data_IF_185003226317
#
_entry.id   IF_185003226317
#
_cell.length_a   1.000
_cell.length_b   1.000
_cell.length_c   1.000
_cell.angle_alpha   90.00
_cell.angle_beta   90.00
_cell.angle_gamma   90.00
#
_symmetry.space_group_name_H-M   'P 1'
#
loop_
_entity.id
_entity.type
_entity.pdbx_description
1 polymer ?
#
# COMPACT_ATOMS: atom_id res chain seq x y z
N UNK A 1 15.55 -11.45 6.19
CA UNK A 1 14.77 -11.34 7.62
C UNK A 1 13.26 -11.76 7.62
N UNK A 2 12.54 -13.08 7.60
CA UNK A 2 11.03 -13.25 7.49
C UNK A 2 10.91 -13.01 9.25
N UNK A 3 9.98 -12.30 9.57
CA UNK A 3 9.69 -11.99 10.93
C UNK A 3 8.56 -13.73 11.20
N UNK A 4 8.98 -14.05 11.71
CA UNK A 4 7.74 -15.55 12.29
C UNK A 4 6.55 -14.67 12.58
N UNK A 5 5.55 -15.43 12.04
CA UNK A 5 4.14 -15.02 11.93
C UNK A 5 3.43 -14.70 12.86
N UNK A 6 3.28 -13.62 13.78
CA UNK A 6 2.62 -13.50 14.76
C UNK A 6 1.18 -13.08 14.27
N UNK A 7 0.09 -13.78 15.33
CA UNK A 7 -0.97 -13.51 15.03
C UNK A 7 -2.08 -12.62 14.87
N UNK A 8 -1.63 -12.13 12.94
CA UNK A 8 -2.40 -11.15 12.33
C UNK A 8 -2.39 -11.18 10.80
N UNK A 9 -2.84 -10.23 10.38
CA UNK A 9 -2.76 -10.23 8.89
C UNK A 9 -1.42 -10.26 8.27
N UNK A 10 -1.15 -11.25 7.01
CA UNK A 10 0.43 -10.71 6.69
C UNK A 10 0.18 -10.39 5.39
N UNK A 11 0.08 -8.67 5.49
CA UNK A 11 -0.02 -7.89 4.62
C UNK A 11 1.58 -7.42 4.06
N UNK A 12 1.30 -7.72 2.58
CA UNK A 12 2.87 -7.22 2.06
C UNK A 12 2.25 -5.89 1.16
N UNK A 13 2.96 -4.94 1.12
CA UNK A 13 2.11 -3.47 0.07
C UNK A 13 3.90 -3.34 -0.20
N UNK A 14 3.64 -2.64 -1.68
CA UNK A 14 4.71 -2.59 -2.60
C UNK A 14 4.27 -1.04 -3.54
N UNK A 15 5.20 -0.50 -3.43
CA UNK A 15 5.10 1.54 -3.67
C UNK A 15 6.04 1.91 -4.45
N UNK A 16 5.72 2.59 -5.51
CA UNK A 16 6.33 2.91 -6.30
C UNK A 16 5.74 4.78 -6.56
N UNK A 17 6.81 5.43 -5.86
CA UNK A 17 6.34 7.19 -6.24
C UNK A 17 7.38 7.75 -7.82
N UNK A 18 6.30 7.71 -8.32
CA UNK A 18 6.80 8.59 -9.43
C UNK A 18 6.58 10.17 -9.85
N UNK A 19 6.75 10.80 -10.79
CA UNK A 19 6.91 12.47 -11.16
C UNK A 19 5.52 12.84 -11.25
N UNK A 20 4.31 11.90 -11.80
CA UNK A 20 2.82 12.14 -12.27
C UNK A 20 2.10 11.12 -10.94
N UNK A 21 2.52 9.80 -11.20
CA UNK A 21 1.14 9.18 -10.23
C UNK A 21 2.42 8.21 -9.33
N UNK A 22 1.88 7.79 -8.10
CA UNK A 22 2.18 6.72 -7.40
C UNK A 22 1.30 5.23 -7.54
N UNK A 23 2.22 4.42 -7.77
CA UNK A 23 1.61 3.21 -7.75
C UNK A 23 1.55 2.45 -7.12
N UNK A 24 0.86 1.61 -5.86
CA UNK A 24 0.84 0.49 -5.00
C UNK A 24 0.42 -0.35 -5.31
N UNK A 25 0.68 -1.49 -4.72
CA UNK A 25 -0.03 -2.75 -4.47
C UNK A 25 -0.33 -3.63 -3.13
N UNK A 26 -1.02 -4.17 -3.12
CA UNK A 26 -1.10 -4.63 -1.70
C UNK A 26 -1.37 -5.92 -1.95
N UNK A 27 -1.02 -6.87 -1.39
CA UNK A 27 -0.78 -8.85 -1.19
C UNK A 27 -1.21 -8.88 -0.11
N UNK A 28 -2.38 -9.46 -0.16
CA UNK A 28 -3.01 -10.43 0.89
C UNK A 28 -2.68 -11.97 0.96
N UNK A 29 -1.44 -12.68 2.11
CA UNK A 29 -0.78 -13.93 1.89
C UNK A 29 -1.91 -14.82 2.63
N UNK A 30 -2.95 -14.31 3.24
CA UNK A 30 -3.99 -15.01 4.06
C UNK A 30 -4.88 -15.46 2.92
N UNK A 31 -5.47 -14.46 2.46
CA UNK A 31 -6.86 -14.40 1.69
C UNK A 31 -5.81 -14.74 0.15
N UNK A 32 -5.10 -14.78 -0.04
CA UNK A 32 -4.14 -14.92 -1.88
C UNK A 32 -4.75 -14.20 -2.49
N UNK A 33 -5.09 -12.52 -2.06
CA UNK A 33 -5.55 -11.24 -2.65
C UNK A 33 -5.00 -10.52 -2.95
N UNK A 34 -4.70 -9.83 -4.24
CA UNK A 34 -3.90 -8.79 -4.91
C UNK A 34 -4.82 -7.43 -4.74
N UNK A 35 -4.68 -6.39 -4.64
CA UNK A 35 -5.19 -5.03 -4.80
C UNK A 35 -4.11 -4.32 -5.35
N UNK A 36 -4.39 -3.34 -5.96
CA UNK A 36 -3.88 -2.62 -7.30
C UNK A 36 -4.63 -0.71 -7.27
N UNK A 37 -3.68 -0.21 -6.89
CA UNK A 37 -3.82 1.12 -7.06
C UNK A 37 -3.04 2.32 -7.84
N UNK A 38 -3.60 2.99 -8.14
CA UNK A 38 -2.64 4.33 -8.92
C UNK A 38 -3.55 5.42 -8.69
N UNK A 39 -2.75 6.66 -8.05
CA UNK A 39 -3.20 7.87 -7.20
C UNK A 39 -2.23 9.08 -7.96
N UNK A 40 -2.65 9.89 -8.04
CA UNK A 40 -1.92 11.00 -8.79
C UNK A 40 -0.43 11.30 -7.57
N UNK A 41 0.84 11.88 -8.18
CA UNK A 41 1.90 11.96 -7.07
C UNK A 41 1.66 13.51 -6.34
N UNK A 42 2.30 13.87 -5.68
CA UNK A 42 2.37 14.96 -4.56
C UNK A 42 3.87 14.97 -4.55
N UNK A 43 4.35 15.96 -5.61
CA UNK A 43 6.05 15.97 -5.40
C UNK A 43 6.72 16.44 -4.68
N UNK A 44 5.92 17.89 -4.28
CA UNK A 44 6.64 18.32 -3.28
C UNK A 44 6.41 17.97 -1.59
N UNK A 45 5.73 17.11 -1.64
CA UNK A 45 4.97 16.06 -0.60
C UNK A 45 5.08 14.63 -0.87
N UNK A 46 5.57 13.89 -0.95
CA UNK A 46 5.87 12.69 -1.19
C UNK A 46 5.55 11.58 -0.23
N UNK A 47 5.05 12.25 1.18
CA UNK A 47 4.34 11.26 2.18
C UNK A 47 3.11 11.28 2.13
N UNK A 48 2.62 12.50 1.42
CA UNK A 48 1.48 12.85 1.15
C UNK A 48 0.46 11.80 0.12
N UNK A 49 1.26 11.58 -1.01
CA UNK A 49 1.23 10.55 -1.96
C UNK A 49 1.61 9.38 -2.18
N UNK A 50 2.03 8.50 -0.75
CA UNK A 50 2.36 7.58 0.24
C UNK A 50 0.85 7.11 0.64
N UNK A 51 0.30 8.05 1.51
CA UNK A 51 -0.34 8.15 1.92
C UNK A 51 -1.96 7.95 1.13
N UNK A 52 -2.16 8.70 0.33
CA UNK A 52 -3.22 8.42 -0.48
C UNK A 52 -3.06 7.52 -1.14
N UNK A 53 -2.12 6.70 -2.00
CA UNK A 53 -2.05 5.61 -2.28
C UNK A 53 -2.36 4.31 -1.43
N UNK A 54 -2.32 4.43 -0.44
CA UNK A 54 -2.33 3.22 1.28
C UNK A 54 -3.76 3.55 1.00
N UNK A 55 -4.48 4.71 1.33
CA UNK A 55 -5.74 5.37 1.99
C UNK A 55 -6.73 4.27 1.01
N UNK A 56 -6.44 4.55 0.09
CA UNK A 56 -7.33 4.40 -1.61
C UNK A 56 -7.30 2.38 -1.57
N UNK A 57 -6.75 1.53 -0.85
CA UNK A 57 -7.18 -0.12 -0.69
C UNK A 57 -8.20 -0.02 -0.05
N UNK A 58 -9.00 -1.11 -0.85
CA UNK A 58 -10.16 -1.46 0.42
C UNK A 58 -10.16 -2.23 1.39
N UNK A 59 -10.89 -2.17 2.88
CA UNK A 59 -10.71 -2.81 3.98
C UNK A 59 -9.27 -2.66 4.37
N UNK A 60 -8.63 -2.14 3.65
CA UNK A 60 -7.79 -1.23 5.00
C UNK A 60 -8.02 0.42 5.90
N UNK A 61 -8.03 0.33 7.25
CA UNK A 61 -9.05 1.36 7.93
C UNK A 61 -7.72 1.70 9.03
N UNK A 62 -7.21 3.10 8.48
CA UNK A 62 -6.58 3.59 9.55
C UNK A 62 -7.29 4.90 10.47
N UNK A 63 -6.78 4.11 11.79
CA UNK A 63 -7.69 5.06 13.08
C UNK A 63 -6.96 5.85 13.59
#
# INVERSE_FOLDING_TARGET
MRRDSVIGQELSVGIDIGGTFTDAVLYDQQNKALQWVKVPSTPHDPEQGLLDAVESFVGIKFN
#
